data_IF_617424381403
#
_entry.id   IF_617424381403
#
_cell.length_a   1.000
_cell.length_b   1.000
_cell.length_c   1.000
_cell.angle_alpha   90.00
_cell.angle_beta   90.00
_cell.angle_gamma   90.00
#
_symmetry.space_group_name_H-M   'P 1'
#
loop_
_entity.id
_entity.type
_entity.pdbx_description
1 polymer ?
#
# COMPACT_ATOMS: atom_id res chain seq x y z
N UNK A 1 26.36 -31.89 29.39
CA UNK A 1 25.81 -31.79 27.95
C UNK A 1 25.99 -31.77 26.97
N UNK A 2 26.15 -33.26 25.88
CA UNK A 2 27.08 -32.80 25.47
C UNK A 2 26.88 -31.85 24.51
N UNK A 3 27.83 -31.51 23.81
CA UNK A 3 28.05 -30.14 22.67
C UNK A 3 26.95 -30.42 21.20
N UNK A 4 26.50 -31.63 21.01
CA UNK A 4 25.56 -31.23 19.96
C UNK A 4 24.30 -31.29 20.07
N UNK A 5 24.04 -31.23 21.27
CA UNK A 5 22.64 -31.08 22.03
C UNK A 5 22.26 -29.54 22.03
N UNK A 6 23.68 -28.73 21.97
CA UNK A 6 23.35 -27.28 22.33
C UNK A 6 23.28 -26.71 20.54
N UNK A 7 23.40 -27.60 19.46
CA UNK A 7 23.07 -26.83 17.84
C UNK A 7 21.71 -27.43 17.87
N UNK A 8 21.55 -28.13 18.28
CA UNK A 8 19.95 -28.42 17.87
C UNK A 8 19.00 -27.28 18.29
N UNK A 9 19.18 -27.05 18.99
CA UNK A 9 18.60 -25.71 19.79
C UNK A 9 18.74 -24.72 19.76
N UNK A 10 19.59 -24.27 18.81
CA UNK A 10 20.14 -22.90 18.40
C UNK A 10 19.32 -22.72 16.83
N UNK A 11 19.66 -23.79 15.95
CA UNK A 11 18.80 -24.20 14.74
C UNK A 11 17.02 -24.02 15.11
N UNK A 12 16.64 -24.65 15.86
CA UNK A 12 15.26 -24.50 16.18
C UNK A 12 14.79 -22.95 16.44
N UNK A 13 15.62 -22.02 17.40
CA UNK A 13 14.98 -21.01 17.71
C UNK A 13 15.27 -19.66 16.95
N UNK A 14 16.22 -19.90 15.72
CA UNK A 14 16.29 -19.52 14.48
C UNK A 14 14.88 -19.23 13.53
N UNK A 15 14.09 -20.30 13.08
CA UNK A 15 13.10 -20.52 12.60
C UNK A 15 11.51 -19.85 13.15
N UNK A 16 11.35 -19.98 14.36
CA UNK A 16 10.90 -18.97 14.89
C UNK A 16 10.79 -17.28 14.90
N UNK A 17 12.00 -16.78 14.02
CA UNK A 17 11.48 -15.52 13.46
C UNK A 17 11.54 -15.20 12.12
N UNK A 18 11.08 -16.19 11.42
CA UNK A 18 10.95 -16.31 10.44
C UNK A 18 9.38 -16.88 9.81
N UNK A 19 8.60 -15.73 9.99
CA UNK A 19 7.22 -15.59 8.74
C UNK A 19 6.35 -14.28 9.61
N UNK A 20 6.36 -13.32 9.81
CA UNK A 20 5.51 -12.31 9.57
C UNK A 20 4.95 -12.11 8.60
N UNK A 21 3.43 -12.95 8.41
CA UNK A 21 2.79 -12.94 7.39
C UNK A 21 2.60 -11.66 7.84
N UNK A 22 2.70 -10.46 6.52
CA UNK A 22 2.19 -9.60 6.34
C UNK A 22 0.79 -9.48 6.06
N UNK A 23 0.07 -9.12 7.20
CA UNK A 23 -1.56 -9.51 7.04
C UNK A 23 -1.54 -7.85 6.75
N UNK A 24 -2.63 -8.41 5.10
CA UNK A 24 -2.72 -6.91 4.45
C UNK A 24 -4.42 -6.37 4.94
N UNK A 25 -4.25 -5.21 5.20
CA UNK A 25 -5.71 -4.41 5.13
C UNK A 25 -7.12 -5.52 4.13
N UNK A 26 -8.13 -5.61 5.22
CA UNK A 26 -9.22 -6.23 4.27
C UNK A 26 -9.92 -5.20 3.52
N UNK A 27 -10.20 -4.28 4.74
CA UNK A 27 -10.82 -3.45 4.22
C UNK A 27 -10.48 -1.70 4.45
N UNK A 28 -10.77 -1.12 3.81
CA UNK A 28 -10.79 0.93 4.39
C UNK A 28 -12.55 1.62 4.00
N UNK A 29 -12.12 2.05 5.19
CA UNK A 29 -13.02 3.78 5.27
C UNK A 29 -12.60 4.60 4.15
N UNK A 30 -13.28 5.42 2.83
CA UNK A 30 -13.06 6.05 1.56
C UNK A 30 -13.83 7.08 2.51
N UNK A 31 -12.60 8.13 2.81
CA UNK A 31 -13.56 9.75 3.13
C UNK A 31 -14.00 10.59 1.82
N UNK A 32 -13.80 9.82 0.42
CA UNK A 32 -14.01 11.03 -0.46
C UNK A 32 -15.43 10.17 -0.58
N UNK A 33 -15.92 9.44 -0.83
CA UNK A 33 -17.17 8.64 -0.98
C UNK A 33 -18.18 8.27 0.08
N UNK A 34 -17.51 8.42 1.56
CA UNK A 34 -18.18 7.89 2.77
C UNK A 34 -18.47 6.17 2.66
N UNK A 35 -18.05 5.61 2.22
CA UNK A 35 -18.18 4.40 1.86
C UNK A 35 -16.95 3.43 2.65
N UNK A 36 -17.20 2.15 2.95
CA UNK A 36 -16.51 1.09 3.55
C UNK A 36 -15.83 0.21 2.20
N UNK A 37 -14.71 0.13 1.91
CA UNK A 37 -14.36 -0.50 0.69
C UNK A 37 -13.85 -2.33 1.07
N UNK A 38 -14.30 -3.35 0.75
CA UNK A 38 -13.79 -4.34 0.99
C UNK A 38 -12.64 -4.55 0.11
N UNK A 39 -11.82 -5.32 0.11
CA UNK A 39 -10.47 -5.33 -0.34
C UNK A 39 -9.85 -6.89 -0.09
N UNK A 40 -10.95 -7.83 0.73
CA UNK A 40 -10.35 -8.90 1.22
C UNK A 40 -11.12 -9.69 0.11
N UNK A 41 -12.15 -9.60 -0.46
CA UNK A 41 -12.71 -10.47 -1.66
C UNK A 41 -13.67 -9.50 -2.70
N UNK A 42 -14.28 -10.33 -3.69
CA UNK A 42 -14.64 -9.57 -4.52
C UNK A 42 -13.70 -8.43 -5.81
N UNK A 43 -14.15 -7.88 -6.61
CA UNK A 43 -13.37 -7.10 -7.96
C UNK A 43 -12.40 -6.33 -7.22
N UNK A 44 -12.60 -5.64 -5.87
CA UNK A 44 -11.85 -5.02 -5.32
C UNK A 44 -10.32 -5.35 -4.37
N UNK A 45 -11.11 -7.01 -4.17
CA UNK A 45 -9.43 -7.63 -4.07
C UNK A 45 -8.20 -7.82 -5.14
N UNK A 46 -8.78 -8.05 -6.06
CA UNK A 46 -8.06 -8.31 -7.54
C UNK A 46 -7.42 -6.83 -7.88
N UNK A 47 -8.32 -5.46 -7.81
CA UNK A 47 -7.77 -4.59 -8.73
C UNK A 47 -7.05 -3.91 -7.46
N UNK A 48 -6.82 -3.96 -6.30
CA UNK A 48 -5.92 -3.85 -5.14
C UNK A 48 -4.39 -3.97 -5.11
N UNK A 49 -4.36 -5.47 -5.37
CA UNK A 49 -3.50 -6.23 -6.07
C UNK A 49 -2.41 -5.19 -7.20
N UNK A 50 -0.88 -5.68 -6.97
CA UNK A 50 0.10 -4.98 -7.74
C UNK A 50 0.01 -5.25 -8.92
N UNK A 51 -0.74 -6.53 -9.87
CA UNK A 51 -1.29 -6.63 -10.81
C UNK A 51 -2.65 -5.98 -11.13
N UNK A 52 -3.10 -5.35 -10.58
CA UNK A 52 -4.23 -5.16 -10.40
C UNK A 52 -4.40 -3.89 -10.99
N UNK A 53 -5.53 -3.13 -11.76
CA UNK A 53 -5.98 -1.83 -11.24
C UNK A 53 -5.11 -0.26 -10.92
N UNK A 54 -5.10 -0.59 -9.10
CA UNK A 54 -4.76 0.43 -8.63
C UNK A 54 -2.94 0.02 -8.30
N UNK A 55 -2.45 -0.91 -9.02
CA UNK A 55 -0.97 -0.93 -8.84
C UNK A 55 -0.93 -0.44 -10.27
N UNK A 56 -1.68 -0.76 -11.09
CA UNK A 56 -1.17 -0.46 -12.80
C UNK A 56 -1.15 1.53 -12.97
N UNK A 57 -1.92 1.41 -12.22
CA UNK A 57 -2.29 3.29 -12.02
C UNK A 57 -0.98 3.68 -11.42
N UNK A 58 -0.68 3.30 -10.13
CA UNK A 58 0.32 3.69 -9.37
C UNK A 58 1.75 3.88 -10.59
N UNK A 59 1.95 2.41 -11.29
CA UNK A 59 3.21 2.68 -12.04
C UNK A 59 2.94 3.46 -13.45
N UNK A 60 2.14 3.54 -13.93
CA UNK A 60 1.69 4.37 -15.08
C UNK A 60 1.56 6.14 -15.07
N UNK A 61 0.88 6.25 -13.62
CA UNK A 61 0.92 7.30 -13.43
C UNK A 61 1.73 8.30 -12.45
N UNK A 62 1.56 8.08 -11.17
CA UNK A 62 2.52 8.40 -10.18
C UNK A 62 3.97 7.61 -10.38
N UNK A 63 4.48 6.97 -11.00
CA UNK A 63 6.00 6.79 -11.38
C UNK A 63 6.46 7.78 -12.87
N UNK A 64 5.29 7.70 -13.29
CA UNK A 64 5.85 8.84 -14.63
C UNK A 64 6.66 9.85 -14.25
N UNK A 65 6.16 10.12 -12.52
CA UNK A 65 7.22 11.68 -11.99
C UNK A 65 8.18 10.82 -11.25
N UNK A 66 7.71 9.53 -10.41
CA UNK A 66 8.04 9.08 -9.28
C UNK A 66 8.87 8.03 -9.20
N UNK A 67 9.88 8.01 -11.09
CA UNK A 67 11.17 6.81 -10.94
C UNK A 67 12.10 7.41 -10.62
N UNK A 68 13.49 6.29 -10.63
CA UNK A 68 14.16 6.48 -9.98
C UNK A 68 15.26 7.75 -11.15
N UNK A 69 15.84 8.21 -10.82
CA UNK A 69 16.87 9.25 -11.96
C UNK A 69 15.61 10.31 -12.93
N UNK A 70 14.45 10.36 -12.28
CA UNK A 70 13.63 11.81 -12.96
C UNK A 70 13.90 12.78 -13.42
N UNK A 71 13.92 13.42 -13.88
CA UNK A 71 14.12 14.81 -14.90
C UNK A 71 13.07 15.78 -13.74
N UNK A 72 11.69 15.38 -13.51
CA UNK A 72 11.39 16.56 -12.77
C UNK A 72 11.27 16.99 -11.35
N UNK A 73 12.40 15.87 -10.59
CA UNK A 73 13.49 16.83 -9.12
C UNK A 73 11.72 16.00 -8.36
N UNK A 74 10.98 15.39 -8.76
CA UNK A 74 10.31 14.16 -7.61
C UNK A 74 11.27 13.58 -6.80
N UNK A 75 10.94 12.97 -5.14
CA UNK A 75 11.79 12.08 -4.77
C UNK A 75 11.04 10.72 -5.72
N UNK A 76 12.18 9.70 -5.36
CA UNK A 76 11.35 7.99 -5.52
C UNK A 76 10.26 7.96 -4.54
N UNK A 77 9.09 7.03 -4.95
CA UNK A 77 8.15 6.82 -4.30
C UNK A 77 7.87 5.68 -4.20
N UNK A 78 7.69 5.04 -3.03
CA UNK A 78 7.55 3.90 -2.58
C UNK A 78 5.77 3.58 -1.97
N UNK A 79 5.37 2.49 -2.51
CA UNK A 79 4.37 2.53 -2.10
C UNK A 79 3.91 2.44 -0.66
N UNK A 80 4.91 2.16 0.24
CA UNK A 80 4.95 1.91 1.38
C UNK A 80 5.91 3.29 1.85
N UNK A 81 5.99 4.40 1.37
CA UNK A 81 6.39 5.68 1.66
C UNK A 81 5.62 6.21 2.32
N UNK A 82 4.41 5.77 2.73
CA UNK A 82 3.00 6.25 4.07
C UNK A 82 2.57 5.45 4.61
N UNK A 83 2.17 5.27 5.99
CA UNK A 83 1.23 4.47 6.68
C UNK A 83 0.04 4.37 5.67
N UNK A 84 -1.14 3.73 5.47
CA UNK A 84 -2.65 3.03 5.02
C UNK A 84 -2.91 4.56 5.83
N UNK A 85 -3.24 4.89 6.48
CA UNK A 85 -3.94 6.39 7.56
C UNK A 85 -3.88 7.80 6.66
N UNK A 86 -2.60 7.89 6.53
CA UNK A 86 -1.97 8.92 5.43
C UNK A 86 -1.98 8.70 4.01
N UNK A 87 -2.40 8.02 3.67
CA UNK A 87 -2.63 7.31 1.88
C UNK A 87 -3.60 8.27 1.89
N UNK A 88 -4.68 7.23 2.71
CA UNK A 88 -6.35 7.82 2.77
C UNK A 88 -6.33 9.26 2.83
N UNK A 89 -5.95 9.92 3.68
CA UNK A 89 -5.79 11.38 3.42
C UNK A 89 -5.15 12.31 2.49
N UNK A 90 -4.51 11.43 1.72
CA UNK A 90 -3.85 12.11 0.33
C UNK A 90 -4.97 12.07 -0.78
N UNK A 91 -5.92 11.01 -0.65
CA UNK A 91 -7.17 11.18 -1.53
C UNK A 91 -7.94 11.93 -1.30
N UNK A 92 -8.47 11.65 0.32
CA UNK A 92 -9.25 12.74 1.05
C UNK A 92 -9.30 14.02 0.50
N UNK A 93 -8.14 14.94 0.65
CA UNK A 93 -7.33 16.33 0.94
C UNK A 93 -6.87 16.77 -0.04
N UNK A 94 -5.97 15.54 -0.89
CA UNK A 94 -5.77 16.16 -2.07
C UNK A 94 -4.78 16.80 -2.02
N UNK A 95 -3.61 16.78 -0.90
CA UNK A 95 -2.80 17.85 -0.68
C UNK A 95 -1.54 17.75 -1.35
N UNK A 96 -1.11 16.95 -1.76
CA UNK A 96 -0.09 16.33 -2.88
C UNK A 96 0.07 18.09 -3.68
N UNK A 97 0.98 18.84 -3.94
CA UNK A 97 1.16 19.39 -5.55
C UNK A 97 0.58 19.10 -6.90
N UNK A 98 0.72 17.88 -7.32
CA UNK A 98 0.64 17.03 -8.25
C UNK A 98 -1.09 16.96 -8.41
N UNK A 99 -1.73 16.28 -7.22
CA UNK A 99 -3.36 16.44 -6.90
C UNK A 99 -3.91 17.91 -7.60
N UNK A 100 -3.07 18.78 -6.80
CA UNK A 100 -3.48 19.95 -6.98
C UNK A 100 -3.68 20.76 -7.83
N UNK A 101 -2.29 20.57 -9.19
CA UNK A 101 -2.33 21.37 -10.13
C UNK A 101 -2.39 20.22 -11.72
N UNK A 102 -3.51 19.32 -11.58
CA UNK A 102 -4.27 18.78 -12.42
C UNK A 102 -3.15 17.50 -12.75
N UNK A 103 -2.14 17.41 -12.18
CA UNK A 103 -1.43 15.96 -12.67
C UNK A 103 -3.20 14.76 -12.48
N UNK A 104 -3.23 14.79 -11.83
CA UNK A 104 -4.53 14.02 -11.83
C UNK A 104 -5.71 13.76 -12.75
N UNK A 105 -5.55 15.17 -13.38
CA UNK A 105 -6.50 14.64 -13.82
C UNK A 105 -6.90 13.87 -15.34
N UNK A 106 -6.32 13.07 -15.74
CA UNK A 106 -5.79 12.29 -16.49
C UNK A 106 -6.52 10.75 -16.25
N UNK A 107 -7.06 10.19 -14.78
CA UNK A 107 -7.14 9.03 -14.18
C UNK A 107 -8.79 9.78 -13.13
N UNK A 108 -9.46 8.89 -14.07
CA UNK A 108 -11.23 9.06 -13.55
C UNK A 108 -11.16 8.82 -11.95
N UNK A 109 -12.45 9.39 -11.45
CA UNK A 109 -12.51 8.69 -9.84
C UNK A 109 -12.49 7.29 -9.14
N UNK A 110 -12.83 6.72 -10.17
CA UNK A 110 -12.57 4.87 -10.05
C UNK A 110 -11.01 4.55 -10.27
N UNK A 111 -10.13 5.20 -10.71
CA UNK A 111 -8.54 4.93 -10.55
C UNK A 111 -8.23 5.94 -9.79
N UNK A 112 -8.54 6.75 -9.18
CA UNK A 112 -8.43 6.95 -7.86
C UNK A 112 -8.16 6.46 -6.66
N UNK A 113 -9.88 6.01 -6.74
CA UNK A 113 -10.02 4.87 -5.50
C UNK A 113 -9.13 3.87 -5.34
N UNK A 114 -9.21 3.29 -7.00
CA UNK A 114 -8.28 1.68 -7.05
C UNK A 114 -6.59 1.86 -6.58
N UNK A 115 -6.20 3.24 -6.80
CA UNK A 115 -5.14 3.37 -6.46
C UNK A 115 -4.81 3.92 -5.28
N UNK A 116 -5.52 4.11 -4.85
CA UNK A 116 -6.24 4.58 -2.66
C UNK A 116 -5.90 2.94 -2.14
N UNK A 117 -7.04 2.16 -2.85
CA UNK A 117 -6.54 0.77 -2.43
C UNK A 117 -5.71 -0.05 -2.34
N UNK A 118 -4.93 0.52 -3.63
CA UNK A 118 -3.27 -0.13 -3.77
C UNK A 118 -2.48 0.10 -2.74
N UNK A 119 -2.64 1.57 -2.43
CA UNK A 119 -1.28 2.34 -1.49
C UNK A 119 -1.90 2.29 0.04
N UNK A 120 -2.85 1.88 -0.09
CA UNK A 120 -3.64 1.31 1.44
C UNK A 120 -2.72 -0.01 1.67
N UNK A 121 -3.27 -0.87 1.25
CA UNK A 121 -3.02 -1.92 0.84
C UNK A 121 -1.46 -1.82 1.40
N UNK A 122 -0.43 -1.56 0.71
CA UNK A 122 1.19 -1.63 0.45
C UNK A 122 1.28 -0.83 1.36
N UNK A 123 0.62 0.51 2.44
CA UNK A 123 2.14 1.03 3.10
C UNK A 123 2.44 0.49 4.00
N UNK A 124 3.42 1.35 4.53
CA UNK A 124 4.19 0.85 5.44
C UNK A 124 3.41 0.67 6.76
N UNK A 125 3.90 -0.68 7.32
CA UNK A 125 3.39 -0.94 8.90
C UNK A 125 1.63 -0.96 8.50
N UNK A 126 1.07 -1.91 7.00
CA UNK A 126 0.46 -2.26 6.45
C UNK A 126 -0.42 -3.21 7.47
N UNK A 127 -0.69 -2.97 9.06
CA UNK A 127 -1.81 -3.74 10.06
C UNK A 127 -1.70 -3.03 10.87
N UNK A 128 -3.15 -2.23 11.25
CA UNK A 128 -3.21 -1.51 12.11
C UNK A 128 -4.95 -2.51 12.48
N UNK A 129 -5.79 -3.22 13.02
CA UNK A 129 -6.74 -4.06 13.01
C UNK A 129 -7.69 -3.06 13.70
N UNK A 130 -7.68 -1.79 14.12
CA UNK A 130 -8.12 -1.21 14.39
C UNK A 130 -8.37 0.08 13.29
N UNK A 131 -8.16 0.00 12.48
CA UNK A 131 -8.31 0.76 11.09
C UNK A 131 -9.22 -0.17 10.00
N UNK A 132 -9.64 -1.25 10.42
CA UNK A 132 -10.57 -1.62 9.33
C UNK A 132 -12.22 -1.19 9.84
N UNK A 133 -12.45 -1.08 9.02
CA UNK A 133 -14.16 -0.96 8.66
C UNK A 133 -14.87 -2.36 8.83
#
# INVERSE_FOLDING_TARGET
MPRSAFIFTVFLLAVSFALQAEARPKSRYDDTTKTCRILEYGPLEWDSRPWGEGGKVFREVCKGCHTRNNDKGAPFLYAESKNPAAWNRVFAQKYPKCAQNGSWDKITLDQQLKLNDYLYRFGLNSEDFNDSC
#
